data_IF_217875277289
#
_entry.id   IF_217875277289
#
_cell.length_a   1.000
_cell.length_b   1.000
_cell.length_c   1.000
_cell.angle_alpha   90.00
_cell.angle_beta   90.00
_cell.angle_gamma   90.00
#
_symmetry.space_group_name_H-M   'P 1'
#
loop_
_entity.id
_entity.type
_entity.pdbx_description
1 polymer ?
#
# COMPACT_ATOMS: atom_id res chain seq x y z
N UNK A 1 -17.94 18.14 11.65
CA UNK A 1 -18.49 18.75 10.81
C UNK A 1 -19.28 18.25 10.01
N UNK A 2 -20.51 18.37 9.85
CA UNK A 2 -21.34 17.12 9.11
C UNK A 2 -20.83 17.65 7.28
N UNK A 3 -20.49 16.09 6.94
CA UNK A 3 -20.16 16.03 5.53
C UNK A 3 -21.27 15.83 4.48
N UNK A 4 -21.55 16.52 3.91
CA UNK A 4 -23.03 17.25 3.48
C UNK A 4 -22.84 16.66 1.42
N UNK A 5 -23.72 15.75 1.00
CA UNK A 5 -23.42 15.22 -0.04
C UNK A 5 -24.47 16.39 -0.91
N UNK A 6 -23.39 16.60 -2.65
CA UNK A 6 -23.38 17.24 -3.53
C UNK A 6 -23.74 16.32 -4.78
N UNK A 7 -24.99 16.12 -5.50
CA UNK A 7 -25.07 15.23 -6.57
C UNK A 7 -24.73 16.04 -7.76
N UNK A 8 -24.36 17.15 -7.97
CA UNK A 8 -23.93 18.01 -8.93
C UNK A 8 -22.89 17.72 -9.37
N UNK A 9 -21.63 17.40 -8.00
CA UNK A 9 -20.05 17.50 -8.41
C UNK A 9 -20.08 15.91 -8.92
N UNK A 10 -19.08 16.10 -9.71
CA UNK A 10 -18.74 14.58 -9.93
C UNK A 10 -17.56 14.11 -9.84
N UNK A 11 -17.50 12.93 -9.78
CA UNK A 11 -16.35 11.84 -9.31
C UNK A 11 -15.56 12.36 -9.80
N UNK A 12 -14.10 12.45 -9.07
CA UNK A 12 -12.60 12.52 -9.84
C UNK A 12 -12.60 10.93 -10.88
N UNK A 13 -11.56 11.32 -12.00
CA UNK A 13 -11.33 10.65 -12.58
C UNK A 13 -10.52 9.39 -12.29
N UNK A 14 -9.81 8.30 -12.52
CA UNK A 14 -8.69 7.69 -12.17
C UNK A 14 -8.24 6.66 -13.18
N UNK A 15 -6.72 5.81 -13.61
CA UNK A 15 -6.09 4.87 -13.91
C UNK A 15 -5.28 4.39 -12.84
N UNK A 16 -5.91 3.06 -12.57
CA UNK A 16 -4.93 1.95 -12.00
C UNK A 16 -3.84 1.22 -13.18
N UNK A 17 -2.86 0.98 -12.30
CA UNK A 17 -1.84 0.67 -13.08
C UNK A 17 -0.56 0.28 -12.14
N UNK A 18 0.44 -0.29 -12.55
CA UNK A 18 1.65 -1.16 -11.94
C UNK A 18 1.18 -1.90 -10.52
N UNK A 19 -0.05 -2.83 -11.13
CA UNK A 19 -0.53 -3.49 -10.16
C UNK A 19 0.60 -4.94 -9.93
N UNK A 20 0.90 -5.10 -8.35
CA UNK A 20 1.97 -6.00 -7.89
C UNK A 20 0.93 -6.95 -6.87
N UNK A 21 1.55 -8.27 -6.40
CA UNK A 21 1.15 -9.28 -5.18
C UNK A 21 0.55 -8.28 -3.68
N UNK A 22 1.68 -7.03 -4.07
CA UNK A 22 1.51 -6.09 -2.36
C UNK A 22 1.20 -4.90 -2.68
N UNK A 23 0.13 -4.64 -4.11
CA UNK A 23 -0.23 -3.53 -4.19
C UNK A 23 -0.39 -3.07 -5.37
N UNK A 24 -0.67 -1.54 -6.00
CA UNK A 24 -0.52 -0.92 -7.01
C UNK A 24 -0.37 0.75 -7.00
N UNK A 25 -0.88 1.29 -7.99
CA UNK A 25 -0.46 2.63 -7.98
C UNK A 25 -1.59 2.92 -8.98
N UNK A 26 -2.09 4.19 -8.70
CA UNK A 26 -3.39 4.83 -9.23
C UNK A 26 -3.04 6.54 -9.43
N UNK A 27 -3.12 6.75 -10.88
CA UNK A 27 -3.23 8.12 -10.88
C UNK A 27 -4.81 9.08 -11.31
N UNK A 28 -5.19 9.38 -10.38
CA UNK A 28 -6.02 10.01 -9.53
C UNK A 28 -6.20 11.55 -10.33
N UNK A 29 -7.50 12.03 -11.28
CA UNK A 29 -7.53 13.49 -12.00
C UNK A 29 -8.93 13.97 -11.20
N UNK A 30 -8.66 15.00 -10.51
CA UNK A 30 -9.69 15.84 -9.96
C UNK A 30 -10.56 16.37 -10.69
N UNK A 31 -12.07 16.14 -10.25
CA UNK A 31 -13.45 16.46 -10.96
C UNK A 31 -13.36 18.01 -11.09
N UNK A 32 -13.75 18.54 -12.72
CA UNK A 32 -14.17 19.92 -12.67
C UNK A 32 -15.04 20.54 -11.74
N UNK A 33 -14.83 21.80 -11.03
CA UNK A 33 -15.51 22.47 -9.70
C UNK A 33 -15.12 21.96 -8.55
N UNK A 34 -14.11 20.98 -8.92
CA UNK A 34 -13.62 20.48 -6.85
C UNK A 34 -12.74 21.30 -6.91
N UNK A 35 -13.07 21.40 -5.61
CA UNK A 35 -11.76 22.77 -4.67
C UNK A 35 -10.81 21.82 -4.49
N UNK A 36 -11.20 20.33 -3.58
CA UNK A 36 -10.38 19.21 -3.24
C UNK A 36 -10.43 18.01 -4.20
N UNK A 37 -9.63 17.31 -3.99
CA UNK A 37 -10.07 15.68 -4.35
C UNK A 37 -8.98 14.99 -3.33
N UNK A 38 -9.66 14.05 -2.68
CA UNK A 38 -9.15 12.72 -1.66
C UNK A 38 -9.47 12.06 -2.13
N UNK A 39 -7.73 10.86 -2.07
CA UNK A 39 -7.75 9.62 -2.37
C UNK A 39 -6.86 8.76 -1.64
N UNK A 40 -7.18 7.47 -1.48
CA UNK A 40 -6.52 6.59 -0.40
C UNK A 40 -6.39 5.15 -1.29
N UNK A 41 -5.82 4.10 -1.48
CA UNK A 41 -5.42 3.14 -1.43
C UNK A 41 -5.79 1.88 0.39
N UNK A 42 -6.60 1.24 0.37
CA UNK A 42 -7.13 0.78 1.52
C UNK A 42 -7.42 -0.64 1.37
N UNK A 43 -7.61 -1.84 2.50
CA UNK A 43 -8.30 -2.80 2.53
C UNK A 43 -9.74 -2.82 2.77
N UNK A 44 -10.29 -3.45 1.93
CA UNK A 44 -11.83 -3.38 1.99
C UNK A 44 -12.55 -3.37 3.16
N UNK A 45 -11.94 -3.98 4.36
CA UNK A 45 -12.24 -4.97 5.89
C UNK A 45 -12.08 -3.59 6.50
N UNK A 46 -11.07 -2.36 6.08
CA UNK A 46 -11.06 -1.40 6.87
C UNK A 46 -11.63 -0.03 6.54
N UNK A 47 -12.66 -0.05 5.42
CA UNK A 47 -13.18 0.62 4.67
C UNK A 47 -14.94 1.37 5.44
N UNK A 48 -15.17 2.26 6.17
CA UNK A 48 -16.43 2.38 6.74
C UNK A 48 -17.66 1.96 6.11
N UNK A 49 -18.64 1.95 6.56
CA UNK A 49 -19.69 1.36 6.24
C UNK A 49 -20.94 2.76 5.02
N UNK A 50 -20.55 3.89 6.00
CA UNK A 50 -21.02 5.14 5.37
C UNK A 50 -20.33 6.14 4.55
N UNK A 51 -21.00 6.51 3.70
CA UNK A 51 -20.27 7.42 3.05
C UNK A 51 -20.19 8.95 3.39
N UNK A 52 -20.48 8.94 4.80
CA UNK A 52 -19.76 10.24 5.08
C UNK A 52 -18.28 10.19 5.89
N UNK A 53 -18.54 8.78 6.49
CA UNK A 53 -17.56 8.24 7.61
C UNK A 53 -16.11 8.05 6.42
N UNK A 54 -16.36 7.27 5.22
CA UNK A 54 -15.24 7.31 4.24
C UNK A 54 -14.86 8.92 4.02
N UNK A 55 -15.93 9.85 3.47
CA UNK A 55 -14.87 11.31 3.23
C UNK A 55 -14.28 11.98 4.17
N UNK A 56 -14.62 11.27 6.07
CA UNK A 56 -14.01 11.84 6.92
C UNK A 56 -12.73 11.26 6.77
N UNK A 57 -12.48 10.26 6.76
CA UNK A 57 -11.36 8.84 6.89
C UNK A 57 -9.93 9.58 5.61
N UNK A 58 -11.15 9.42 3.94
CA UNK A 58 -10.42 10.29 3.21
C UNK A 58 -9.68 11.50 3.34
N UNK A 59 -10.18 12.94 4.15
CA UNK A 59 -9.97 14.11 4.25
C UNK A 59 -8.72 13.62 5.47
N UNK A 60 -8.91 12.66 6.68
CA UNK A 60 -8.02 12.32 7.82
C UNK A 60 -6.69 12.22 7.13
N UNK A 61 -7.02 11.35 6.41
CA UNK A 61 -5.73 10.66 5.50
C UNK A 61 -5.03 11.78 4.90
N UNK A 62 -5.20 12.35 4.37
CA UNK A 62 -5.16 13.54 3.18
C UNK A 62 -4.07 12.90 2.20
N UNK A 63 -4.56 12.23 2.02
CA UNK A 63 -3.23 11.37 0.97
C UNK A 63 -2.88 12.45 -0.87
N UNK A 64 -4.36 12.66 -1.06
CA UNK A 64 -4.15 14.00 -2.21
C UNK A 64 -5.17 15.18 -1.89
N UNK A 65 -4.67 15.90 -2.22
CA UNK A 65 -5.50 17.21 -1.84
C UNK A 65 -5.28 18.51 -3.02
N UNK A 66 -5.31 17.99 -4.34
CA UNK A 66 -5.12 18.66 -5.72
C UNK A 66 -6.19 19.52 -6.12
N UNK A 67 -6.22 20.37 -6.58
CA UNK A 67 -7.42 21.04 -6.59
C UNK A 67 -7.65 21.28 -8.78
N UNK A 68 -6.70 20.71 -9.73
CA UNK A 68 -6.77 20.71 -10.57
C UNK A 68 -5.40 19.67 -11.72
N UNK A 69 -4.23 19.17 -10.69
CA UNK A 69 -3.28 18.41 -11.23
C UNK A 69 -3.68 17.16 -11.22
N UNK A 70 -3.16 15.92 -12.08
CA UNK A 70 -3.02 14.77 -12.00
C UNK A 70 -2.32 14.39 -10.39
N UNK A 71 -2.65 13.70 -9.75
CA UNK A 71 -1.80 13.03 -8.11
C UNK A 71 -1.84 11.41 -8.83
N UNK A 72 -0.72 10.83 -8.27
CA UNK A 72 -0.22 9.80 -8.18
C UNK A 72 -0.30 9.47 -7.07
N UNK A 73 -0.68 7.99 -6.49
CA UNK A 73 -0.90 7.00 -5.28
C UNK A 73 -0.24 5.94 -5.27
N UNK A 74 0.18 5.47 -4.20
CA UNK A 74 0.66 4.19 -4.39
C UNK A 74 0.63 3.41 -3.14
N UNK A 75 0.59 2.12 -2.63
CA UNK A 75 0.47 1.77 -1.79
C UNK A 75 0.81 -0.26 -2.25
N UNK A 76 2.21 -0.85 -1.54
CA UNK A 76 2.40 -1.60 -1.84
C UNK A 76 2.99 -2.29 -0.56
N UNK A 77 1.99 -2.36 0.46
CA UNK A 77 1.84 -3.28 1.77
C UNK A 77 0.77 -3.87 2.23
N UNK A 78 0.55 -4.26 0.92
CA UNK A 78 -0.76 -5.90 1.23
C UNK A 78 -0.06 -7.64 0.98
N UNK A 79 -1.00 -8.33 1.27
CA UNK A 79 -0.83 -9.58 1.02
C UNK A 79 -1.96 -9.88 -0.01
N UNK A 80 -1.67 -10.49 -1.35
CA UNK A 80 -1.79 -10.86 -2.38
C UNK A 80 -3.69 -11.55 -2.58
N UNK A 81 -3.77 -12.01 -1.06
CA UNK A 81 -5.19 -12.54 -0.61
C UNK A 81 -6.07 -10.94 -0.18
N UNK A 82 -5.47 -9.98 0.03
CA UNK A 82 -5.93 -8.85 0.57
C UNK A 82 -6.92 -8.60 -0.46
N UNK A 83 -8.09 -8.42 -0.22
CA UNK A 83 -9.04 -7.18 -0.97
C UNK A 83 -8.73 -5.96 -0.56
N UNK A 84 -8.39 -4.95 -1.72
CA UNK A 84 -7.63 -3.79 -1.99
C UNK A 84 -8.40 -3.14 -2.73
N UNK A 85 -8.91 -1.86 -2.39
CA UNK A 85 -10.33 -0.65 -2.61
C UNK A 85 -9.29 0.42 -2.72
N UNK A 86 -9.48 1.67 -4.18
CA UNK A 86 -9.32 2.67 -4.47
C UNK A 86 -10.37 3.38 -4.36
N UNK A 87 -9.88 4.15 -3.13
CA UNK A 87 -10.52 4.92 -2.88
C UNK A 87 -10.80 6.37 -2.90
N UNK A 88 -11.49 7.67 -3.91
CA UNK A 88 -11.83 9.00 -4.06
C UNK A 88 -12.86 9.68 -3.89
N UNK A 89 -12.76 10.88 -3.77
CA UNK A 89 -13.88 11.96 -3.67
C UNK A 89 -13.29 13.61 -3.96
N UNK A 90 -14.20 13.73 -4.58
CA UNK A 90 -13.77 15.20 -4.71
C UNK A 90 -14.50 16.17 -3.98
N UNK A 91 -14.44 17.60 -3.60
CA UNK A 91 -14.72 18.19 -2.52
C UNK A 91 -15.07 19.83 -3.02
N UNK A 92 -16.08 20.13 -2.59
CA UNK A 92 -16.04 21.44 -3.21
C UNK A 92 -15.66 22.38 -1.66
N UNK A 93 -15.93 24.14 -2.31
CA UNK A 93 -15.17 24.68 -1.95
C UNK A 93 -16.30 25.24 0.17
N UNK A 94 -17.20 24.63 -0.55
CA UNK A 94 -18.13 24.84 0.42
C UNK A 94 -18.23 23.49 1.60
N UNK A 95 -17.20 22.69 1.28
CA UNK A 95 -17.12 21.40 2.29
C UNK A 95 -17.90 20.29 1.72
N UNK A 96 -19.16 20.36 0.82
CA UNK A 96 -19.59 19.20 0.42
C UNK A 96 -19.00 18.19 -0.59
N UNK A 97 -19.45 16.80 -0.24
CA UNK A 97 -19.17 16.33 -1.43
C UNK A 97 -19.43 15.01 -2.31
N UNK A 98 -19.15 15.26 -3.58
CA UNK A 98 -19.58 14.57 -4.86
C UNK A 98 -19.53 12.78 -4.38
N UNK A 99 -19.89 12.01 -5.56
CA UNK A 99 -19.60 10.72 -5.49
C UNK A 99 -18.60 9.94 -5.36
N UNK A 100 -18.54 9.15 -4.35
CA UNK A 100 -17.42 8.16 -3.99
C UNK A 100 -17.12 7.24 -4.80
N UNK A 101 -15.72 7.56 -5.60
CA UNK A 101 -15.02 6.26 -6.31
C UNK A 101 -14.79 4.85 -5.23
N UNK A 102 -15.67 3.76 -5.67
CA UNK A 102 -14.99 2.82 -4.84
C UNK A 102 -14.62 1.83 -6.20
N UNK A 103 -13.23 1.65 -6.15
CA UNK A 103 -13.09 0.67 -7.53
C UNK A 103 -11.99 -0.38 -6.47
N UNK A 104 -12.67 -1.50 -6.49
CA UNK A 104 -11.91 -3.01 -5.94
C UNK A 104 -10.62 -3.39 -7.03
N UNK A 105 -9.89 -3.38 -6.51
CA UNK A 105 -8.64 -4.16 -7.21
C UNK A 105 -7.98 -5.50 -6.90
N UNK A 106 -7.87 -6.48 -7.42
CA UNK A 106 -7.46 -7.40 -7.42
C UNK A 106 -6.20 -7.77 -7.52
N UNK A 107 -4.85 -7.80 -6.69
CA UNK A 107 -3.41 -7.75 -6.74
C UNK A 107 -3.47 -9.45 -7.62
N UNK A 108 -1.67 -9.19 -8.22
CA UNK A 108 -1.31 -10.32 -8.52
C UNK A 108 -1.05 -11.27 -7.54
N UNK A 109 -1.44 -12.86 -8.33
CA UNK A 109 -0.78 -13.77 -6.97
C UNK A 109 0.70 -13.72 -6.90
N UNK A 110 0.96 -14.29 -5.78
CA UNK A 110 2.73 -14.42 -6.13
C UNK A 110 2.97 -15.67 -6.92
N UNK A 111 3.64 -15.20 -7.80
CA UNK A 111 4.43 -15.97 -8.97
C UNK A 111 5.70 -16.43 -8.10
N UNK A 112 5.43 -17.77 -7.82
CA UNK A 112 6.48 -18.72 -6.64
C UNK A 112 7.80 -19.35 -7.84
N UNK A 113 8.54 -19.24 -8.02
CA UNK A 113 9.61 -20.01 -8.98
C UNK A 113 10.33 -20.85 -8.27
N UNK A 114 10.30 -22.42 -8.54
CA UNK A 114 10.78 -23.14 -7.69
C UNK A 114 12.82 -23.05 -7.56
N UNK A 115 13.10 -21.70 -8.61
CA UNK A 115 14.29 -21.86 -8.69
C UNK A 115 15.16 -20.93 -8.14
N UNK A 116 14.47 -20.24 -6.97
CA UNK A 116 14.62 -19.17 -6.01
C UNK A 116 15.97 -19.74 -5.18
N UNK A 117 16.95 -19.22 -5.41
CA UNK A 117 17.99 -19.57 -4.36
C UNK A 117 18.69 -18.53 -3.94
N UNK A 118 19.74 -18.09 -2.43
CA UNK A 118 20.08 -17.39 -1.88
C UNK A 118 20.91 -17.91 -1.49
N UNK A 119 22.80 -17.18 -1.94
CA UNK A 119 24.06 -18.05 -1.06
C UNK A 119 24.38 -16.64 0.02
N UNK A 120 25.24 -16.89 0.51
CA UNK A 120 26.61 -15.58 1.30
C UNK A 120 27.77 -16.80 0.69
N UNK A 121 28.24 -15.79 -0.40
CA UNK A 121 29.05 -16.08 -1.02
C UNK A 121 30.51 -15.77 -0.31
N UNK A 122 30.54 -14.22 0.65
CA UNK A 122 32.00 -13.52 1.17
C UNK A 122 31.26 -13.13 2.75
N UNK A 123 32.13 -12.91 4.04
CA UNK A 123 31.87 -12.75 4.89
C UNK A 123 33.09 -11.87 5.15
N UNK A 124 33.02 -10.58 5.95
CA UNK A 124 33.88 -9.53 6.07
C UNK A 124 33.65 -9.54 7.93
N UNK A 125 34.29 -9.31 8.59
CA UNK A 125 33.66 -9.22 10.18
C UNK A 125 34.92 -8.02 10.27
N UNK A 126 34.27 -7.04 10.95
CA UNK A 126 34.78 -5.57 11.90
C UNK A 126 34.76 -5.64 12.83
N UNK A 127 35.00 -4.91 13.85
CA UNK A 127 34.63 -4.30 15.53
C UNK A 127 33.54 -4.05 15.42
N UNK A 128 32.29 -4.74 15.48
CA UNK A 128 30.87 -4.21 15.51
C UNK A 128 30.48 -4.46 14.45
N UNK A 129 30.82 -4.74 12.95
CA UNK A 129 29.83 -4.68 11.86
C UNK A 129 30.43 -5.97 10.93
N UNK A 130 29.45 -6.30 10.05
CA UNK A 130 29.88 -7.73 9.36
C UNK A 130 29.22 -6.87 8.04
N UNK A 131 30.04 -7.36 7.01
CA UNK A 131 30.08 -6.77 5.53
C UNK A 131 29.04 -8.54 4.91
N UNK A 132 28.32 -8.59 4.02
CA UNK A 132 27.67 -9.66 3.65
C UNK A 132 27.27 -9.93 2.06
N UNK A 133 28.13 -10.43 1.44
CA UNK A 133 28.11 -10.40 -0.05
C UNK A 133 26.63 -12.19 -0.20
N UNK A 134 25.74 -11.55 -1.09
CA UNK A 134 24.44 -12.27 -1.12
C UNK A 134 24.04 -12.07 -2.55
N UNK A 135 24.18 -13.26 -3.13
CA UNK A 135 23.87 -13.67 -4.14
C UNK A 135 22.25 -14.23 -4.59
N UNK A 136 21.63 -14.04 -5.17
CA UNK A 136 20.23 -15.02 -5.96
C UNK A 136 20.59 -15.45 -6.96
N UNK A 137 19.67 -16.65 -6.93
CA UNK A 137 18.88 -16.80 -8.25
C UNK A 137 17.58 -16.89 -8.40
N UNK A 138 17.12 -16.37 -9.81
CA UNK A 138 15.74 -15.70 -9.70
C UNK A 138 15.54 -14.37 -10.08
N UNK A 139 14.13 -13.67 -9.99
CA UNK A 139 14.06 -12.28 -9.42
C UNK A 139 12.95 -12.26 -8.05
N UNK A 140 13.77 -11.88 -7.08
CA UNK A 140 13.09 -11.85 -5.65
C UNK A 140 12.21 -10.55 -6.22
N UNK A 141 11.59 -10.45 -5.83
CA UNK A 141 10.18 -9.42 -6.06
C UNK A 141 10.61 -8.75 -4.10
N UNK A 142 11.24 -9.55 -3.56
CA UNK A 142 11.67 -9.15 -2.01
C UNK A 142 12.21 -9.35 -1.47
N UNK A 143 13.78 -8.79 -0.67
CA UNK A 143 14.45 -9.20 -0.05
C UNK A 143 14.25 -9.49 1.65
N UNK A 144 13.99 -10.04 2.69
CA UNK A 144 13.61 -10.12 3.64
C UNK A 144 14.96 -10.43 4.33
N UNK A 145 15.37 -9.64 5.48
CA UNK A 145 16.67 -9.95 5.77
C UNK A 145 16.97 -9.49 7.88
N UNK A 146 17.53 -10.69 8.07
CA UNK A 146 17.81 -10.22 10.12
C UNK A 146 18.75 -10.47 9.94
N UNK A 147 19.43 -9.44 11.11
CA UNK A 147 20.52 -10.27 11.83
C UNK A 147 20.31 -10.03 13.36
N UNK A 148 20.86 -11.36 13.80
CA UNK A 148 20.78 -11.40 15.13
C UNK A 148 21.76 -12.31 15.63
N UNK A 149 21.88 -12.49 17.17
CA UNK A 149 23.07 -13.27 17.66
C UNK A 149 22.78 -14.75 17.42
N UNK A 150 23.68 -15.13 17.35
CA UNK A 150 23.80 -16.82 17.02
C UNK A 150 22.71 -17.84 18.03
N UNK A 151 23.01 -17.56 19.43
CA UNK A 151 22.69 -18.18 20.80
C UNK A 151 20.92 -18.32 20.51
N UNK A 152 20.26 -16.98 20.15
CA UNK A 152 18.78 -17.09 19.31
C UNK A 152 17.99 -18.38 18.31
N UNK A 153 19.50 -18.55 17.81
CA UNK A 153 19.18 -19.37 16.18
C UNK A 153 18.55 -20.90 16.97
N UNK A 154 19.52 -21.17 18.28
CA UNK A 154 19.56 -22.45 18.99
C UNK A 154 18.29 -22.57 20.07
N UNK A 155 17.45 -21.98 20.49
CA UNK A 155 16.16 -21.80 20.67
C UNK A 155 15.46 -22.15 19.69
N UNK A 156 14.26 -23.42 19.73
CA UNK A 156 13.06 -22.64 18.70
C UNK A 156 12.10 -22.29 18.73
N UNK A 157 12.11 -21.76 19.78
CA UNK A 157 11.14 -20.81 20.84
C UNK A 157 11.13 -19.32 19.77
N UNK A 158 12.18 -19.15 20.13
CA UNK A 158 13.34 -17.59 19.83
C UNK A 158 12.98 -17.41 18.14
N UNK A 159 13.48 -18.92 17.39
CA UNK A 159 13.01 -18.91 15.77
C UNK A 159 11.64 -18.60 15.23
N UNK A 160 11.21 -19.00 15.96
CA UNK A 160 9.71 -18.89 15.26
C UNK A 160 9.25 -17.39 15.26
N UNK A 161 9.40 -16.62 16.39
CA UNK A 161 9.35 -15.32 16.68
C UNK A 161 10.06 -14.39 15.76
N UNK A 162 11.37 -14.85 15.28
CA UNK A 162 12.29 -14.07 14.95
C UNK A 162 11.58 -14.17 13.14
N UNK A 163 11.40 -15.47 12.80
CA UNK A 163 10.44 -15.97 11.55
C UNK A 163 9.56 -15.13 11.54
N UNK A 164 8.38 -15.03 12.54
CA UNK A 164 7.26 -14.06 12.43
C UNK A 164 7.47 -12.58 12.29
N UNK A 165 8.62 -12.10 13.19
CA UNK A 165 8.66 -11.22 12.61
C UNK A 165 9.51 -10.57 11.12
N UNK A 166 9.76 -11.22 10.78
CA UNK A 166 10.63 -11.16 9.50
C UNK A 166 9.69 -11.38 8.01
N UNK A 167 8.63 -12.04 8.41
CA UNK A 167 7.50 -12.31 7.58
C UNK A 167 6.41 -11.43 7.47
N UNK A 168 6.39 -11.10 8.74
CA UNK A 168 5.26 -10.24 9.21
C UNK A 168 3.70 -10.19 8.90
#
# INVERSE_FOLDING_TARGET
>A
TDVAYDSTLPSPSYVVRDIKASGFAADVTPAAGAYKTYAAIMKSSVIPDTDPDIVRQLIMLNTVSAAADLNTISKYSFSPEDAVCLLAVSVSADGKYGEIVRHPVQLKELEYTDAMSMSITEIEYGLGDAVLNVSFTGNPVELTYMAAYYTYFEDPAVQNVLFEAVLG
#
